data_IF_757998308372
#
_entry.id   IF_757998308372
#
_cell.length_a   1.000
_cell.length_b   1.000
_cell.length_c   1.000
_cell.angle_alpha   90.00
_cell.angle_beta   90.00
_cell.angle_gamma   90.00
#
_symmetry.space_group_name_H-M   'P 1'
#
loop_
_entity.id
_entity.type
_entity.pdbx_description
1 polymer ?
#
# COMPACT_ATOMS: atom_id res chain seq x y z
N UNK A 1 -15.39 -11.70 -14.84
CA UNK A 1 -14.04 -10.72 -13.40
C UNK A 1 -13.46 -9.96 -14.43
N UNK A 2 -12.58 -10.28 -15.50
CA UNK A 2 -11.87 -9.22 -15.77
C UNK A 2 -12.51 -7.91 -16.57
N UNK A 3 -13.25 -8.04 -17.06
CA UNK A 3 -14.25 -7.39 -17.73
C UNK A 3 -14.40 -6.10 -16.71
N UNK A 4 -14.71 -6.02 -15.52
CA UNK A 4 -15.13 -5.43 -13.98
C UNK A 4 -13.45 -5.04 -13.72
N UNK A 5 -12.93 -5.13 -13.52
CA UNK A 5 -12.08 -5.18 -13.33
C UNK A 5 -10.73 -3.75 -14.17
N UNK A 6 -11.11 -4.47 -15.32
CA UNK A 6 -9.87 -3.39 -16.60
C UNK A 6 -10.99 -1.94 -16.54
N UNK A 7 -12.42 -2.18 -16.60
CA UNK A 7 -13.35 -1.15 -16.34
C UNK A 7 -12.94 -0.27 -15.39
N UNK A 8 -13.01 -0.56 -13.86
CA UNK A 8 -12.83 -0.16 -13.02
C UNK A 8 -11.03 0.64 -12.65
N UNK A 9 -10.32 -0.22 -13.56
CA UNK A 9 -8.95 0.61 -13.25
C UNK A 9 -8.53 1.22 -14.44
N UNK A 10 -9.35 1.42 -15.70
CA UNK A 10 -9.59 2.68 -16.59
C UNK A 10 -10.39 4.06 -15.72
N UNK A 11 -11.30 3.63 -15.08
CA UNK A 11 -12.02 4.68 -14.62
C UNK A 11 -11.37 5.25 -13.17
N UNK A 12 -10.36 4.71 -12.34
CA UNK A 12 -9.38 4.87 -11.64
C UNK A 12 -8.35 6.35 -12.10
N UNK A 13 -7.84 5.63 -13.09
CA UNK A 13 -6.91 5.88 -14.21
C UNK A 13 -7.05 7.64 -14.41
N UNK A 14 -8.63 7.46 -14.96
CA UNK A 14 -9.03 8.87 -15.66
C UNK A 14 -9.48 9.86 -14.37
N UNK A 15 -10.45 9.49 -13.08
CA UNK A 15 -10.32 10.30 -12.06
C UNK A 15 -8.80 10.66 -11.81
N UNK A 16 -7.87 10.12 -11.07
CA UNK A 16 -6.87 10.19 -11.19
C UNK A 16 -5.75 11.05 -11.78
N UNK A 17 -6.24 11.05 -13.02
CA UNK A 17 -5.45 12.21 -14.06
C UNK A 17 -6.31 13.69 -13.87
N UNK A 18 -7.60 13.40 -14.44
CA UNK A 18 -8.64 14.82 -13.79
C UNK A 18 -8.56 15.60 -12.61
N UNK A 19 -8.60 14.89 -12.06
CA UNK A 19 -8.54 15.31 -10.11
C UNK A 19 -7.90 14.99 -9.14
N UNK A 20 -6.69 14.56 -9.22
CA UNK A 20 -5.54 14.07 -8.58
C UNK A 20 -5.59 12.84 -7.61
N UNK A 21 -4.88 12.83 -6.98
CA UNK A 21 -5.36 11.97 -5.51
C UNK A 21 -6.21 13.40 -4.19
N UNK A 22 -7.47 12.38 -3.74
CA UNK A 22 -8.48 13.44 -3.13
C UNK A 22 -7.88 13.58 -1.65
N UNK A 23 -8.50 15.25 -1.51
CA UNK A 23 -7.41 15.42 -0.18
C UNK A 23 -9.00 15.44 1.14
N UNK A 24 -8.66 15.07 2.11
CA UNK A 24 -9.80 14.86 3.31
C UNK A 24 -10.27 16.11 3.44
N UNK A 25 -10.12 17.52 3.16
CA UNK A 25 -10.78 18.46 3.10
C UNK A 25 -11.92 18.46 2.12
N UNK A 26 -12.23 17.74 0.96
CA UNK A 26 -12.98 17.65 -0.18
C UNK A 26 -14.37 16.26 0.19
N UNK A 27 -13.47 14.80 1.24
CA UNK A 27 -14.10 13.69 0.98
C UNK A 27 -13.98 13.21 2.71
N UNK A 28 -13.21 13.78 3.14
CA UNK A 28 -12.90 13.61 4.99
C UNK A 28 -12.17 12.61 4.51
N UNK A 29 -11.43 11.77 5.66
CA UNK A 29 -10.37 10.85 5.63
C UNK A 29 -10.75 9.47 5.67
N UNK A 30 -11.97 9.43 5.81
CA UNK A 30 -12.92 8.10 5.12
C UNK A 30 -12.63 7.83 4.03
N UNK A 31 -13.01 8.75 2.88
CA UNK A 31 -13.32 9.04 1.61
C UNK A 31 -11.83 8.79 0.77
N UNK A 32 -10.63 9.54 1.62
CA UNK A 32 -9.40 9.16 1.33
C UNK A 32 -8.76 8.08 1.30
N UNK A 33 -9.28 7.49 2.41
CA UNK A 33 -9.03 5.53 2.78
C UNK A 33 -9.62 5.20 1.29
N UNK A 34 -10.49 4.97 1.23
CA UNK A 34 -11.61 4.43 0.30
C UNK A 34 -10.75 4.47 -1.21
N UNK A 35 -10.63 5.80 -1.76
CA UNK A 35 -9.70 5.32 -2.56
C UNK A 35 -8.42 5.43 -2.40
N UNK A 36 -7.96 5.83 -1.41
CA UNK A 36 -6.70 4.69 -1.23
C UNK A 36 -6.50 2.94 -1.21
N UNK A 37 -7.34 2.72 -0.95
CA UNK A 37 -7.53 1.44 -0.91
C UNK A 37 -8.20 1.09 -2.47
N UNK A 38 -8.70 1.44 -3.15
CA UNK A 38 -8.76 1.27 -4.64
C UNK A 38 -7.38 1.42 -5.23
N UNK A 39 -6.81 1.96 -5.17
CA UNK A 39 -5.11 2.49 -5.44
C UNK A 39 -4.43 1.46 -5.24
N UNK A 40 -4.13 0.93 -3.78
CA UNK A 40 -3.51 -0.53 -3.57
C UNK A 40 -3.98 -1.41 -4.08
N UNK A 41 -5.15 -1.73 -4.56
CA UNK A 41 -5.20 -3.33 -5.50
C UNK A 41 -5.18 -2.53 -6.64
N UNK A 42 -5.24 -1.42 -7.19
CA UNK A 42 -4.51 -1.33 -8.96
C UNK A 42 -3.59 -1.61 -9.35
N UNK A 43 -3.10 -2.16 -10.76
CA UNK A 43 -2.06 -2.05 -11.73
C UNK A 43 -1.06 -0.25 -11.15
N UNK A 44 -1.72 0.85 -10.93
CA UNK A 44 -1.49 1.98 -10.92
C UNK A 44 -0.67 2.63 -9.73
N UNK A 45 -0.93 1.57 -8.63
CA UNK A 45 -0.14 1.93 -7.84
C UNK A 45 1.35 2.40 -7.39
N UNK A 46 2.50 2.01 -8.36
CA UNK A 46 3.58 2.61 -8.75
C UNK A 46 3.55 3.58 -9.60
N UNK A 47 2.68 4.40 -9.98
CA UNK A 47 2.27 5.52 -11.46
C UNK A 47 1.86 6.58 -9.93
N UNK A 48 1.47 6.20 -8.84
CA UNK A 48 0.52 7.17 -7.97
C UNK A 48 1.32 7.05 -6.86
N UNK A 49 2.50 6.43 -6.44
CA UNK A 49 3.46 6.71 -5.49
C UNK A 49 4.12 8.61 -5.48
N UNK A 50 4.33 9.25 -6.04
CA UNK A 50 4.58 10.52 -6.31
C UNK A 50 3.17 10.92 -5.41
N UNK A 51 2.22 11.01 -5.75
CA UNK A 51 1.04 11.46 -5.04
C UNK A 51 0.38 11.32 -4.01
N UNK A 52 0.57 9.69 -3.55
CA UNK A 52 1.03 9.03 -2.21
C UNK A 52 1.67 9.70 -1.23
N UNK A 53 2.61 9.64 -1.31
CA UNK A 53 4.41 10.31 -0.93
C UNK A 53 3.66 12.01 -0.42
N UNK A 54 3.12 12.76 -1.50
CA UNK A 54 2.59 13.91 -1.16
C UNK A 54 1.43 14.14 -0.52
N UNK A 55 1.24 13.31 -0.44
CA UNK A 55 -0.77 13.59 1.01
C UNK A 55 0.07 13.09 1.71
N UNK A 56 0.78 11.88 2.31
CA UNK A 56 1.50 11.72 3.39
C UNK A 56 1.71 12.69 4.21
N UNK A 57 3.04 13.29 3.38
CA UNK A 57 4.18 14.45 3.76
C UNK A 57 3.24 15.80 4.70
N UNK A 58 1.69 15.92 4.07
CA UNK A 58 1.04 17.06 4.43
C UNK A 58 -0.39 16.24 5.27
N UNK A 59 -0.36 15.12 5.67
CA UNK A 59 -1.27 14.69 6.30
C UNK A 59 -2.70 13.98 5.84
N UNK A 60 -2.71 13.73 4.68
CA UNK A 60 -3.78 14.06 3.86
C UNK A 60 -4.11 12.44 3.34
N UNK A 61 -2.91 11.51 3.89
CA UNK A 61 -3.21 10.27 3.92
C UNK A 61 -2.13 9.64 5.01
N UNK A 62 -2.19 8.51 5.78
CA UNK A 62 -1.94 8.09 6.84
C UNK A 62 -0.28 7.46 6.35
N UNK A 63 0.92 7.51 6.93
CA UNK A 63 2.02 6.91 6.92
C UNK A 63 2.00 5.63 6.90
N UNK A 64 1.34 4.73 7.24
CA UNK A 64 1.02 3.09 7.26
C UNK A 64 0.41 3.10 6.17
N UNK A 65 -0.56 3.86 5.20
CA UNK A 65 -0.93 3.48 4.00
C UNK A 65 0.44 4.00 2.95
N UNK A 66 0.58 5.00 2.96
CA UNK A 66 2.03 5.15 2.04
C UNK A 66 3.19 3.81 2.15
N UNK A 67 3.63 3.38 3.34
CA UNK A 67 4.24 2.33 3.50
C UNK A 67 3.55 1.29 2.77
N UNK A 68 2.16 0.71 3.11
CA UNK A 68 2.14 -0.47 2.48
C UNK A 68 1.75 -0.23 0.83
N UNK A 69 1.74 1.23 0.25
CA UNK A 69 1.58 1.40 -1.34
C UNK A 69 3.21 1.11 -1.50
N UNK A 70 4.59 1.24 -0.65
CA UNK A 70 6.07 1.44 -1.29
C UNK A 70 5.78 -0.28 -1.48
N UNK A 71 5.55 -0.92 -0.20
CA UNK A 71 6.18 -2.46 -0.56
C UNK A 71 5.10 -2.83 -1.54
N UNK A 72 3.68 -2.79 -1.95
CA UNK A 72 2.85 -3.35 -3.08
C UNK A 72 3.43 -2.81 -4.50
N UNK A 73 3.96 -1.57 -4.60
CA UNK A 73 4.60 -1.00 -5.78
C UNK A 73 6.17 -1.83 -6.09
N UNK A 74 6.96 -1.58 -5.24
CA UNK A 74 8.12 -3.01 -5.10
C UNK A 74 8.15 -3.96 -5.03
N UNK A 75 7.07 -5.01 -4.51
CA UNK A 75 6.19 -6.40 -5.22
C UNK A 75 6.06 -6.33 -6.63
N UNK A 76 5.36 -5.69 -7.38
CA UNK A 76 4.93 -5.74 -8.86
C UNK A 76 6.37 -5.34 -9.34
N UNK A 77 7.22 -4.66 -8.66
CA UNK A 77 8.85 -4.47 -9.88
C UNK A 77 9.49 -6.00 -9.26
N UNK A 78 8.86 -6.83 -8.71
CA UNK A 78 10.26 -7.77 -8.14
C UNK A 78 10.87 -7.37 -6.81
N UNK A 79 10.93 -6.47 -6.74
CA UNK A 79 12.02 -5.75 -5.42
C UNK A 79 11.52 -6.27 -4.47
N UNK A 80 12.52 -6.44 -3.02
CA UNK A 80 12.44 -7.09 -1.78
C UNK A 80 11.72 -5.89 -1.13
N UNK A 81 10.58 -6.05 -0.45
CA UNK A 81 9.67 -4.99 0.65
C UNK A 81 10.62 -3.96 1.59
N UNK A 82 10.33 -2.75 1.75
CA UNK A 82 11.13 -2.19 2.71
C UNK A 82 10.17 -2.36 4.24
N UNK A 83 9.19 -2.24 4.38
CA UNK A 83 8.06 -2.77 5.61
C UNK A 83 7.84 -3.81 6.07
N UNK A 84 7.77 -4.92 5.21
CA UNK A 84 7.25 -6.10 5.38
C UNK A 84 5.55 -5.95 5.39
N UNK A 85 4.72 -5.54 4.72
CA UNK A 85 3.70 -5.40 4.92
C UNK A 85 2.59 -6.65 4.33
N UNK A 86 3.39 -7.09 3.09
CA UNK A 86 3.09 -7.86 2.01
C UNK A 86 3.02 -9.19 2.61
N UNK A 87 2.17 -10.21 2.46
CA UNK A 87 2.62 -11.98 2.92
C UNK A 87 1.77 -12.48 1.07
N UNK A 88 2.11 -13.76 1.49
CA UNK A 88 1.98 -14.79 0.43
C UNK A 88 1.47 -15.93 1.01
N UNK A 89 1.03 -16.75 0.41
CA UNK A 89 0.82 -18.41 0.72
C UNK A 89 1.87 -18.75 -0.02
N UNK A 90 2.45 -19.57 0.97
CA UNK A 90 3.60 -20.19 1.37
C UNK A 90 3.24 -21.81 0.13
N UNK A 91 3.86 -22.47 0.19
CA UNK A 91 3.50 -24.28 -0.14
C UNK A 91 3.20 -24.58 0.64
N UNK A 92 3.10 -24.59 1.85
CA UNK A 92 2.52 -25.15 2.95
C UNK A 92 0.93 -24.57 3.02
N UNK A 93 0.80 -23.89 2.13
CA UNK A 93 -0.96 -23.01 2.39
C UNK A 93 -0.79 -22.05 3.78
N UNK A 94 0.39 -22.25 4.19
CA UNK A 94 0.74 -20.49 5.54
C UNK A 94 0.67 -19.53 4.81
N UNK A 95 0.49 -18.36 5.47
CA UNK A 95 0.90 -16.71 4.94
C UNK A 95 2.61 -17.06 4.79
N UNK A 96 3.46 -16.78 4.22
CA UNK A 96 4.59 -15.78 4.56
C UNK A 96 5.07 -14.93 3.95
N UNK A 97 6.11 -14.19 4.64
CA UNK A 97 6.68 -12.66 4.43
C UNK A 97 7.24 -12.79 2.75
N UNK A 98 7.09 -11.61 1.95
CA UNK A 98 7.76 -11.73 0.90
C UNK A 98 9.61 -11.12 1.41
N UNK A 99 10.33 -11.65 0.46
CA UNK A 99 11.46 -10.81 0.51
C UNK A 99 11.55 -9.50 1.17
N UNK A 100 12.73 -9.03 2.30
CA UNK A 100 12.62 -7.64 2.82
C UNK A 100 13.95 -7.51 2.67
N UNK A 101 14.24 -6.03 2.29
CA UNK A 101 15.57 -5.16 1.89
C UNK A 101 16.66 -5.75 2.84
N UNK A 102 16.33 -5.03 4.09
CA UNK A 102 16.49 -5.13 5.14
C UNK A 102 15.53 -5.76 6.21
N UNK A 103 16.01 -6.78 7.34
CA UNK A 103 15.83 -7.28 8.38
C UNK A 103 16.02 -6.39 9.61
N UNK A 104 17.21 -6.13 9.48
CA UNK A 104 17.88 -5.63 10.71
C UNK A 104 17.22 -4.35 11.10
N UNK A 105 16.66 -3.49 9.65
CA UNK A 105 15.99 -2.34 10.07
C UNK A 105 15.15 -2.24 10.08
N UNK A 106 14.18 -3.28 9.88
CA UNK A 106 12.79 -2.75 9.54
C UNK A 106 11.79 -2.64 10.55
N UNK A 107 11.49 -3.09 11.83
CA UNK A 107 10.85 -2.25 13.09
C UNK A 107 11.50 -0.72 12.94
N UNK A 108 13.19 0.14 13.05
CA UNK A 108 12.76 0.96 12.53
C UNK A 108 11.59 1.96 11.50
N UNK A 109 12.25 1.49 10.45
CA UNK A 109 11.25 1.83 9.66
C UNK A 109 9.66 2.02 9.68
N UNK A 110 9.24 0.51 10.12
CA UNK A 110 7.93 0.40 10.09
C UNK A 110 7.48 1.66 11.55
N UNK A 111 8.17 1.87 12.64
CA UNK A 111 8.18 3.00 13.59
C UNK A 111 7.91 4.06 12.76
N UNK A 112 8.84 4.56 11.81
CA UNK A 112 8.67 5.96 11.09
C UNK A 112 7.76 5.84 10.53
N UNK A 113 6.80 4.81 9.72
CA UNK A 113 5.60 4.75 8.94
C UNK A 113 4.58 4.42 9.76
N UNK A 114 4.95 5.01 11.61
CA UNK A 114 3.50 4.73 12.42
C UNK A 114 2.58 3.08 11.86
N UNK A 115 3.89 2.15 12.13
CA UNK A 115 3.37 0.72 12.03
C UNK A 115 4.18 -0.15 13.31
N UNK A 116 3.01 -1.02 14.32
CA UNK A 116 3.63 -2.06 14.59
C UNK A 116 4.83 -2.70 14.15
N UNK A 117 5.31 -3.50 14.82
CA UNK A 117 6.79 -3.85 14.96
C UNK A 117 6.66 -5.34 14.09
N UNK A 118 7.51 -5.75 12.80
CA UNK A 118 7.14 -6.99 11.97
C UNK A 118 6.66 -7.80 13.03
N UNK A 119 7.13 -8.01 13.82
CA UNK A 119 7.01 -9.48 14.55
C UNK A 119 5.23 -9.50 15.27
N UNK A 120 5.14 -8.47 15.53
CA UNK A 120 3.53 -8.24 16.06
C UNK A 120 2.46 -8.62 14.96
N UNK A 121 3.03 -7.50 13.92
CA UNK A 121 2.10 -8.03 12.30
C UNK A 121 1.90 -9.51 11.94
N UNK A 122 3.36 -10.01 11.76
CA UNK A 122 2.85 -11.24 12.06
C UNK A 122 2.34 -12.35 12.40
N UNK A 123 2.09 -12.02 13.72
CA UNK A 123 1.72 -12.99 14.68
C UNK A 123 -0.14 -12.80 14.71
N UNK A 124 -0.37 -11.82 13.82
CA UNK A 124 -2.29 -11.88 13.33
C UNK A 124 -2.42 -12.79 12.26
N UNK A 125 -1.12 -13.60 11.81
CA UNK A 125 -1.55 -14.58 10.68
C UNK A 125 -1.51 -15.43 10.84
N UNK A 126 -0.75 -15.84 12.08
CA UNK A 126 0.01 -17.25 12.35
C UNK A 126 -1.56 -17.83 12.46
N UNK A 127 -1.90 -18.78 11.64
CA UNK A 127 -3.03 -19.74 12.26
C UNK A 127 -2.33 -21.13 12.33
#
# INVERSE_FOLDING_TARGET
MQRVDTDNTAQLRRWVAEMGFPRASDVGYEGVSDVWLLVQHSPLIADLLPQLRAAAQIGELARSSLALSEDRARMQAGLPQRYGSQLKSGSDGKLALHPLESAEDVDSLRESMDLEPLDDYLRRFKR
#
